data_IF_250801690953
#
_entry.id   IF_250801690953
#
_cell.length_a   1.000
_cell.length_b   1.000
_cell.length_c   1.000
_cell.angle_alpha   90.00
_cell.angle_beta   90.00
_cell.angle_gamma   90.00
#
_symmetry.space_group_name_H-M   'P 1'
#
loop_
_entity.id
_entity.type
_entity.pdbx_description
1 polymer ?
#
# COMPACT_ATOMS: atom_id res chain seq x y z
N UNK A 1 -25.11 63.71 -2.17
CA UNK A 1 -23.75 62.69 -1.21
C UNK A 1 -24.59 61.43 -1.23
N UNK A 2 -23.86 59.95 -1.44
CA UNK A 2 -23.83 58.99 -1.28
C UNK A 2 -25.43 58.07 -1.85
N UNK A 3 -25.24 56.84 -2.63
CA UNK A 3 -23.88 56.14 -2.96
C UNK A 3 -24.73 54.62 -3.80
N UNK A 4 -24.45 54.56 -5.31
CA UNK A 4 -24.97 53.54 -6.15
C UNK A 4 -24.42 51.96 -5.27
N UNK A 5 -25.51 51.21 -4.91
CA UNK A 5 -25.17 50.00 -4.44
C UNK A 5 -25.08 48.91 -5.71
N UNK A 6 -23.79 48.80 -6.33
CA UNK A 6 -23.65 47.34 -7.26
C UNK A 6 -23.69 46.24 -6.28
N UNK A 7 -24.64 45.46 -6.68
CA UNK A 7 -24.58 43.55 -5.98
C UNK A 7 -24.17 42.88 -6.90
N UNK A 8 -22.64 43.03 -6.80
CA UNK A 8 -21.88 41.64 -7.69
C UNK A 8 -22.12 40.78 -7.42
N UNK A 9 -22.98 39.77 -7.18
CA UNK A 9 -23.32 38.03 -7.10
C UNK A 9 -22.07 37.30 -7.43
N UNK A 10 -21.22 37.38 -6.78
CA UNK A 10 -19.83 36.04 -6.58
C UNK A 10 -20.72 34.69 -6.82
N UNK A 11 -19.76 34.45 -7.52
CA UNK A 11 -20.82 32.95 -8.31
C UNK A 11 -18.95 32.11 -7.30
N UNK A 12 -19.69 32.02 -6.60
CA UNK A 12 -18.38 31.03 -5.83
C UNK A 12 -18.94 29.43 -6.34
N UNK A 13 -18.01 28.96 -7.59
CA UNK A 13 -18.78 27.51 -7.94
C UNK A 13 -17.14 26.31 -6.59
N UNK A 14 -18.16 26.14 -5.50
CA UNK A 14 -17.35 25.54 -5.22
C UNK A 14 -17.39 24.29 -5.64
N UNK A 15 -15.85 24.16 -6.57
CA UNK A 15 -15.48 22.58 -6.78
C UNK A 15 -15.60 21.93 -5.48
N UNK A 16 -16.31 21.44 -5.26
CA UNK A 16 -16.27 20.24 -4.23
C UNK A 16 -15.86 19.53 -5.08
N UNK A 17 -14.45 18.21 -4.35
CA UNK A 17 -13.97 17.39 -5.04
C UNK A 17 -14.94 15.85 -5.03
N UNK A 18 -15.51 15.64 -5.68
CA UNK A 18 -16.18 14.69 -6.03
C UNK A 18 -15.33 13.58 -4.73
N UNK A 19 -16.14 12.76 -4.16
CA UNK A 19 -15.24 11.67 -3.93
C UNK A 19 -15.05 10.10 -4.56
N UNK A 20 -13.74 10.82 -4.74
CA UNK A 20 -13.57 8.85 -5.92
C UNK A 20 -13.90 8.12 -5.07
N UNK A 21 -14.83 7.71 -5.30
CA UNK A 21 -15.19 5.89 -5.08
C UNK A 21 -14.00 4.80 -4.82
N UNK A 22 -13.66 4.88 -3.74
CA UNK A 22 -12.67 3.93 -3.40
C UNK A 22 -13.15 2.84 -3.62
N UNK A 23 -12.69 1.67 -4.48
CA UNK A 23 -13.09 -0.11 -4.63
C UNK A 23 -12.29 -0.28 -3.61
N UNK A 24 -12.85 -1.52 -3.83
CA UNK A 24 -11.78 -2.95 -2.74
C UNK A 24 -12.09 -4.30 -3.15
N UNK A 25 -10.45 -5.14 -3.08
CA UNK A 25 -10.63 -6.29 -3.51
C UNK A 25 -10.18 -7.26 -2.56
N UNK A 26 -10.05 -8.29 -2.23
CA UNK A 26 -9.73 -9.07 -1.01
C UNK A 26 -9.25 -10.44 -1.69
N UNK A 27 -8.27 -11.03 -0.86
CA UNK A 27 -7.47 -12.33 -1.07
C UNK A 27 -7.44 -13.17 0.47
N UNK A 28 -6.71 -14.01 0.51
CA UNK A 28 -6.02 -14.43 1.62
C UNK A 28 -5.48 -13.63 2.55
N UNK A 29 -4.81 -12.65 2.15
CA UNK A 29 -4.09 -11.78 3.34
C UNK A 29 -3.77 -10.74 2.89
N UNK A 30 -4.18 -10.03 1.68
CA UNK A 30 -4.79 -8.88 1.46
C UNK A 30 -5.91 -8.45 1.53
N UNK A 31 -6.92 -6.87 2.19
CA UNK A 31 -7.21 -6.44 1.30
C UNK A 31 -7.05 -4.98 0.66
N UNK A 32 -7.17 -5.22 -0.79
CA UNK A 32 -6.56 -3.79 -1.64
C UNK A 32 -7.78 -2.48 -2.13
N UNK A 33 -7.18 -1.95 -1.21
CA UNK A 33 -8.10 -0.11 -1.81
C UNK A 33 -7.64 0.34 -2.31
N UNK A 34 -8.18 0.89 -3.76
CA UNK A 34 -7.84 1.34 -4.92
C UNK A 34 -8.49 2.43 -5.55
N UNK A 35 -8.19 3.06 -6.07
CA UNK A 35 -9.35 4.42 -6.95
C UNK A 35 -10.10 4.40 -8.58
N UNK A 36 -8.87 3.78 -9.31
CA UNK A 36 -9.14 3.67 -10.83
C UNK A 36 -8.94 2.39 -11.00
N UNK A 37 -9.43 1.63 -12.30
CA UNK A 37 -8.59 0.52 -13.55
C UNK A 37 -6.89 1.02 -13.45
N UNK A 38 -6.60 1.98 -14.07
CA UNK A 38 -5.31 2.54 -14.31
C UNK A 38 -4.75 2.11 -13.15
N UNK A 39 -5.14 2.56 -11.82
CA UNK A 39 -3.92 2.71 -10.75
C UNK A 39 -4.27 0.98 -10.38
N UNK A 40 -4.50 -0.04 -10.72
CA UNK A 40 -4.57 -1.60 -10.66
C UNK A 40 -3.15 -1.58 -11.62
N UNK A 41 -3.55 -1.18 -12.90
CA UNK A 41 -2.61 -1.71 -13.94
C UNK A 41 -1.29 -1.00 -14.19
N UNK A 42 -0.91 -0.11 -13.53
CA UNK A 42 0.28 0.79 -13.02
C UNK A 42 1.14 0.38 -11.65
N UNK A 43 0.10 -0.18 -11.10
CA UNK A 43 0.80 -0.75 -9.94
C UNK A 43 1.21 -2.63 -10.36
N UNK A 44 0.34 -2.58 -10.90
CA UNK A 44 0.72 -4.24 -11.29
C UNK A 44 1.64 -4.49 -12.14
N UNK A 45 1.96 -3.66 -12.86
CA UNK A 45 3.02 -2.98 -13.95
C UNK A 45 4.52 -3.04 -13.51
N UNK A 46 4.47 -2.01 -12.31
CA UNK A 46 5.36 -1.26 -11.44
C UNK A 46 6.07 -2.66 -10.48
N UNK A 47 4.83 -3.75 -9.65
CA UNK A 47 5.39 -4.84 -8.88
C UNK A 47 5.67 -5.97 -10.03
N UNK A 48 7.11 -5.72 -10.51
CA UNK A 48 7.22 -6.94 -11.18
C UNK A 48 7.97 -8.03 -10.23
N UNK A 49 7.45 -9.58 -10.53
CA UNK A 49 8.09 -10.51 -8.99
C UNK A 49 9.32 -11.00 -9.80
N UNK A 50 9.62 -10.91 -11.18
CA UNK A 50 10.07 -11.34 -12.12
C UNK A 50 10.14 -13.00 -11.95
N UNK A 51 10.92 -13.93 -12.79
CA UNK A 51 10.84 -14.95 -13.43
C UNK A 51 10.33 -16.38 -12.03
N UNK A 52 11.21 -16.04 -11.40
CA UNK A 52 11.00 -17.23 -10.49
C UNK A 52 9.46 -17.34 -9.66
N UNK A 53 9.99 -15.92 -8.83
CA UNK A 53 8.36 -15.34 -7.98
C UNK A 53 7.27 -15.39 -8.62
N UNK A 54 6.84 -14.71 -9.45
CA UNK A 54 6.20 -14.93 -10.64
C UNK A 54 5.47 -16.63 -11.27
N UNK A 55 6.27 -16.95 -11.12
CA UNK A 55 5.69 -18.96 -11.50
C UNK A 55 4.41 -18.65 -10.25
N UNK A 56 4.65 -18.60 -9.38
CA UNK A 56 4.06 -19.36 -7.86
C UNK A 56 2.70 -18.37 -8.39
N UNK A 57 2.84 -16.74 -8.33
CA UNK A 57 1.58 -16.06 -8.81
C UNK A 57 0.75 -16.45 -10.03
N UNK A 58 1.42 -16.90 -10.85
CA UNK A 58 0.64 -17.42 -12.26
C UNK A 58 -0.40 -19.27 -11.85
N UNK A 59 0.18 -20.03 -10.80
CA UNK A 59 -0.44 -20.66 -10.56
C UNK A 59 -1.79 -20.87 -9.85
N UNK A 60 -2.01 -19.49 -9.44
CA UNK A 60 -3.76 -18.84 -8.79
C UNK A 60 -4.71 -18.72 -10.37
N UNK A 61 -5.46 -18.72 -9.84
CA UNK A 61 -6.61 -18.47 -10.77
C UNK A 61 -7.07 -17.08 -10.89
N UNK A 62 -6.43 -16.98 -12.21
CA UNK A 62 -6.08 -14.99 -12.71
C UNK A 62 -7.08 -15.17 -13.50
N UNK A 63 -8.13 -14.32 -13.60
CA UNK A 63 -9.29 -13.82 -14.82
C UNK A 63 -9.11 -12.66 -14.98
N UNK A 64 -8.70 -11.66 -13.75
CA UNK A 64 -8.82 -9.81 -14.12
C UNK A 64 -7.48 -9.48 -13.29
N UNK A 65 -7.15 -8.18 -13.93
CA UNK A 65 -5.98 -7.49 -13.58
C UNK A 65 -6.16 -7.64 -11.91
N UNK A 66 -7.46 -7.21 -11.11
CA UNK A 66 -7.37 -7.53 -10.21
C UNK A 66 -7.28 -8.75 -9.32
N UNK A 67 -7.47 -9.63 -9.81
CA UNK A 67 -6.58 -11.02 -9.43
C UNK A 67 -5.29 -11.40 -9.40
N UNK A 68 -4.55 -10.62 -10.60
CA UNK A 68 -3.36 -10.83 -10.68
C UNK A 68 -2.63 -9.86 -9.67
N UNK A 69 -2.87 -8.64 -9.70
CA UNK A 69 -2.40 -7.90 -8.37
C UNK A 69 -3.13 -8.60 -6.97
N UNK A 70 -3.71 -9.20 -6.42
CA UNK A 70 -3.69 -10.17 -5.55
C UNK A 70 -3.19 -11.27 -5.34
N UNK A 71 -2.94 -12.07 -7.00
CA UNK A 71 -1.75 -12.92 -6.42
C UNK A 71 -0.70 -12.98 -6.41
N UNK A 72 -0.31 -11.86 -6.74
CA UNK A 72 0.87 -10.96 -6.64
C UNK A 72 1.20 -10.67 -5.57
N UNK A 73 0.44 -9.69 -4.49
CA UNK A 73 0.51 -9.38 -2.91
C UNK A 73 0.78 -10.83 -2.14
N UNK A 74 -0.39 -11.69 -2.29
CA UNK A 74 -0.54 -12.90 -1.45
C UNK A 74 1.46 -13.76 -1.54
N UNK A 75 1.61 -13.84 -3.13
CA UNK A 75 2.80 -14.59 -3.18
C UNK A 75 3.88 -13.87 -2.73
N UNK A 76 4.35 -12.32 -2.74
CA UNK A 76 5.04 -11.75 -1.91
C UNK A 76 5.15 -11.99 -0.76
N UNK A 77 3.86 -12.29 0.13
CA UNK A 77 3.31 -12.10 1.58
C UNK A 77 4.26 -13.76 1.74
N UNK A 78 3.48 -14.59 0.95
CA UNK A 78 3.86 -16.37 1.56
C UNK A 78 5.28 -16.34 1.66
N UNK A 79 6.12 -15.67 -0.08
CA UNK A 79 7.51 -15.46 0.34
C UNK A 79 7.91 -14.75 1.44
N UNK A 80 7.40 -13.68 1.96
CA UNK A 80 8.29 -12.77 3.22
C UNK A 80 7.86 -13.47 4.51
N UNK A 81 7.06 -14.40 4.45
CA UNK A 81 6.69 -15.33 5.93
C UNK A 81 8.06 -16.16 5.64
N UNK A 82 8.05 -17.03 4.61
CA UNK A 82 9.20 -17.91 4.46
C UNK A 82 10.70 -17.16 4.56
N UNK A 83 10.78 -16.19 4.16
CA UNK A 83 12.22 -15.59 4.43
C UNK A 83 12.59 -15.04 5.46
N UNK A 84 11.33 -14.74 6.21
CA UNK A 84 11.68 -14.86 7.73
C UNK A 84 11.51 -16.00 8.93
N UNK A 85 11.11 -17.09 8.29
CA UNK A 85 10.35 -18.20 9.06
C UNK A 85 9.48 -17.87 9.86
N UNK A 86 8.27 -16.65 9.74
CA UNK A 86 7.45 -16.51 10.60
C UNK A 86 6.15 -16.28 10.15
N UNK A 87 5.26 -17.07 10.54
CA UNK A 87 4.24 -17.56 9.71
C UNK A 87 2.70 -17.16 11.17
N UNK A 88 2.62 -15.89 10.85
CA UNK A 88 1.53 -15.30 11.86
C UNK A 88 0.10 -15.70 11.63
N UNK A 89 -0.58 -16.01 12.80
CA UNK A 89 -1.83 -16.69 12.57
C UNK A 89 -3.03 -15.46 12.04
N UNK A 90 -3.39 -15.79 11.38
CA UNK A 90 -4.56 -14.78 10.84
C UNK A 90 -4.55 -13.85 10.49
N UNK A 91 -3.29 -13.46 9.13
CA UNK A 91 -2.59 -12.34 8.76
C UNK A 91 -3.17 -11.86 7.73
N UNK A 92 -3.69 -10.33 7.94
CA UNK A 92 -4.58 -9.84 7.01
C UNK A 92 -4.32 -8.61 7.30
N UNK A 93 -3.68 -7.73 6.04
CA UNK A 93 -3.65 -6.77 5.63
C UNK A 93 -3.96 -5.77 4.89
N UNK A 94 -4.23 -4.70 5.52
CA UNK A 94 -4.77 -3.59 3.78
C UNK A 94 -3.64 -2.72 3.19
N UNK A 95 -4.01 -2.85 2.21
CA UNK A 95 -2.98 -2.44 0.96
C UNK A 95 -3.82 -1.02 0.65
N UNK A 96 -3.36 0.07 0.41
CA UNK A 96 -4.11 1.60 -0.01
C UNK A 96 -2.98 1.77 -1.16
N UNK A 97 -3.13 2.04 -2.37
CA UNK A 97 -2.92 2.55 -3.32
C UNK A 97 -3.45 3.70 -3.58
N UNK A 98 -1.97 4.60 -3.45
CA UNK A 98 -2.15 6.40 -3.52
C UNK A 98 -0.98 6.38 -5.15
N UNK A 99 -1.88 7.62 -5.78
CA UNK A 99 -1.45 7.84 -6.60
C UNK A 99 0.64 8.24 -7.11
N UNK A 100 0.70 8.95 -5.70
CA UNK A 100 2.16 9.30 -5.96
C UNK A 100 2.71 9.34 -4.17
N UNK A 101 4.20 10.05 -4.17
CA UNK A 101 5.02 10.06 -2.64
C UNK A 101 3.88 11.30 -2.26
N UNK A 102 3.93 11.96 -2.91
CA UNK A 102 3.22 13.49 -2.52
C UNK A 102 1.78 13.12 -1.66
N UNK A 103 0.90 12.23 -2.27
CA UNK A 103 -0.38 11.48 -2.06
C UNK A 103 0.02 10.36 -0.23
N UNK A 104 1.27 10.14 -0.82
CA UNK A 104 1.62 9.24 0.73
C UNK A 104 2.20 9.86 1.83
N UNK A 105 2.72 10.95 1.68
CA UNK A 105 3.29 11.91 2.36
C UNK A 105 1.93 12.87 2.90
N UNK A 106 1.27 13.37 2.12
CA UNK A 106 -0.09 13.99 2.74
C UNK A 106 -1.07 13.18 4.02
N UNK A 107 -0.97 11.84 3.12
CA UNK A 107 -1.91 10.71 4.28
C UNK A 107 -1.20 10.58 5.39
N UNK A 108 0.64 10.67 5.75
CA UNK A 108 1.12 10.07 6.68
C UNK A 108 0.94 11.68 7.49
N UNK A 109 1.35 12.75 6.41
CA UNK A 109 0.90 14.36 7.62
C UNK A 109 -0.31 14.46 8.78
N UNK A 110 -1.01 13.83 7.73
CA UNK A 110 -2.21 14.00 7.83
C UNK A 110 -2.85 12.70 9.40
N UNK A 111 -2.01 11.97 9.48
CA UNK A 111 -2.87 11.10 10.13
C UNK A 111 -1.43 11.41 11.94
N UNK A 112 -0.30 11.46 11.17
CA UNK A 112 0.95 12.10 12.20
C UNK A 112 1.26 13.42 12.67
N UNK A 113 0.59 14.07 11.76
CA UNK A 113 1.43 15.64 12.13
C UNK A 113 2.82 16.15 11.69
N UNK A 114 3.30 15.31 10.58
CA UNK A 114 4.73 14.86 10.20
C UNK A 114 5.05 15.12 9.03
N UNK A 115 5.83 15.66 8.22
CA UNK A 115 6.51 15.54 7.28
C UNK A 115 7.32 15.05 6.76
N UNK A 116 7.34 13.99 5.44
CA UNK A 116 7.74 12.75 5.00
C UNK A 116 8.05 12.34 4.02
N UNK A 117 9.22 12.00 3.14
CA UNK A 117 9.62 11.82 1.85
C UNK A 117 9.80 10.19 1.68
N UNK A 118 8.31 9.22 2.03
CA UNK A 118 8.35 8.03 1.92
C UNK A 118 7.34 7.10 0.38
N UNK A 119 8.12 6.16 0.19
CA UNK A 119 7.38 5.43 -1.52
C UNK A 119 6.20 4.94 -0.87
N UNK A 120 6.20 4.03 0.72
CA UNK A 120 5.66 3.25 1.11
C UNK A 120 5.65 3.76 3.00
N UNK A 121 4.79 3.22 3.65
CA UNK A 121 4.92 3.08 5.00
C UNK A 121 3.68 1.96 5.39
N UNK A 122 3.88 1.28 6.37
CA UNK A 122 2.69 0.15 7.54
C UNK A 122 2.56 1.02 8.35
N UNK A 123 1.54 1.53 8.36
CA UNK A 123 0.90 1.95 9.62
C UNK A 123 0.29 0.83 10.27
N UNK A 124 1.08 0.60 11.64
CA UNK A 124 0.68 0.02 12.58
C UNK A 124 -0.54 -0.21 12.96
N UNK A 125 -1.09 0.84 14.02
CA UNK A 125 -2.35 1.27 14.21
C UNK A 125 -3.51 0.80 13.64
N UNK A 126 -3.52 0.34 12.51
CA UNK A 126 -4.48 0.23 11.01
C UNK A 126 -4.46 -1.22 10.45
N UNK A 127 -3.14 -1.51 10.44
CA UNK A 127 -3.24 -2.70 9.75
C UNK A 127 -2.90 -2.47 8.44
N UNK A 128 -1.89 -1.48 7.87
CA UNK A 128 -2.21 -0.89 6.45
C UNK A 128 -1.24 -0.19 5.60
N UNK A 129 -0.70 -0.85 4.89
CA UNK A 129 0.39 -0.14 4.07
C UNK A 129 -0.50 0.86 3.06
N UNK A 130 0.52 1.80 3.11
CA UNK A 130 -0.08 2.93 2.12
C UNK A 130 1.02 3.09 0.97
N UNK A 131 1.15 2.93 -0.19
CA UNK A 131 1.80 2.97 -0.99
C UNK A 131 1.73 3.72 -2.11
N UNK A 132 2.66 4.53 -2.85
CA UNK A 132 2.98 4.93 -4.12
C UNK A 132 2.99 4.48 -5.17
N UNK A 133 1.88 4.40 -6.23
CA UNK A 133 1.91 3.43 -7.81
C UNK A 133 3.06 3.76 -8.39
N UNK A 134 3.23 4.93 -8.41
CA UNK A 134 4.53 5.77 -9.31
C UNK A 134 5.65 5.04 -8.56
N UNK A 135 5.50 4.61 -7.85
CA UNK A 135 7.30 4.17 -7.19
C UNK A 135 7.39 2.87 -7.01
N UNK A 136 6.06 2.04 -6.58
CA UNK A 136 5.66 0.59 -6.26
C UNK A 136 6.40 0.21 -7.05
N UNK A 137 7.14 -0.86 -6.23
CA UNK A 137 8.66 -1.91 -6.16
C UNK A 137 8.55 -3.45 -5.92
N UNK A 138 8.70 -4.13 -5.91
CA UNK A 138 8.94 -5.55 -5.43
C UNK A 138 9.34 -5.52 -3.93
N UNK A 139 10.67 -4.84 -3.87
CA UNK A 139 11.53 -4.36 -2.67
C UNK A 139 10.73 -4.14 -1.90
N UNK A 140 9.75 -2.84 -2.47
CA UNK A 140 9.28 -2.02 -1.33
C UNK A 140 8.06 -2.57 -0.80
N UNK A 141 7.46 -3.16 -1.38
CA UNK A 141 6.32 -4.16 -0.70
C UNK A 141 6.30 -5.12 -0.07
N UNK A 142 7.76 -5.78 -0.05
CA UNK A 142 8.38 -6.85 0.49
C UNK A 142 8.78 -6.28 1.87
N UNK A 143 9.38 -5.25 1.83
CA UNK A 143 9.98 -4.54 3.17
C UNK A 143 8.55 -3.60 3.74
N UNK A 144 7.95 -3.36 3.32
CA UNK A 144 6.36 -3.41 4.54
C UNK A 144 5.76 -4.54 4.83
N UNK A 145 5.76 -5.41 3.92
CA UNK A 145 5.16 -7.09 4.60
C UNK A 145 5.68 -7.22 5.53
N UNK A 146 7.71 -7.17 5.79
CA UNK A 146 8.29 -7.72 6.75
C UNK A 146 8.11 -6.43 8.12
N UNK A 147 7.77 -5.56 8.22
CA UNK A 147 7.38 -5.22 8.89
C UNK A 147 5.62 -5.87 9.48
N UNK A 148 4.43 -5.62 8.83
CA UNK A 148 3.15 -6.42 8.60
C UNK A 148 3.54 -7.56 9.96
N UNK A 149 4.60 -8.84 9.14
CA UNK A 149 4.56 -9.66 9.62
C UNK A 149 5.34 -10.80 10.63
N UNK A 150 6.43 -9.09 11.39
CA UNK A 150 7.01 -9.11 12.92
C UNK A 150 5.92 -8.07 13.57
N UNK A 151 5.28 -7.55 13.38
CA UNK A 151 3.96 -7.26 14.16
C UNK A 151 2.84 -8.38 14.49
N UNK A 152 2.42 -8.82 13.85
CA UNK A 152 1.54 -10.10 13.83
C UNK A 152 1.98 -11.10 14.54
N UNK A 153 3.85 -11.10 14.24
CA UNK A 153 3.81 -12.91 15.03
C UNK A 153 4.89 -12.39 16.10
N UNK A 154 5.21 -11.45 16.86
CA UNK A 154 5.67 -11.00 18.18
C UNK A 154 4.21 -10.69 19.00
N UNK A 155 3.96 -11.21 20.33
CA UNK A 155 3.25 -10.78 20.98
C UNK A 155 3.67 -9.34 21.53
N UNK A 156 5.40 -8.91 21.49
CA UNK A 156 5.19 -7.91 22.01
C UNK A 156 6.72 -7.26 20.91
N UNK A 157 6.01 -6.48 20.13
CA UNK A 157 7.01 -5.72 19.24
C UNK A 157 8.47 -5.67 20.00
N UNK A 158 9.49 -6.73 19.11
CA UNK A 158 10.63 -6.17 18.97
C UNK A 158 11.07 -4.87 19.08
N UNK A 159 12.41 -4.03 19.45
CA UNK A 159 13.19 -3.05 19.71
C UNK A 159 13.34 -2.45 18.26
N UNK A 160 12.60 -1.16 17.94
CA UNK A 160 12.68 -0.81 16.45
C UNK A 160 14.15 -0.95 15.79
N UNK A 161 15.39 -1.16 15.84
CA UNK A 161 16.40 -1.22 15.02
C UNK A 161 16.20 -2.67 14.92
N UNK A 162 15.43 -3.88 15.37
CA UNK A 162 15.44 -4.93 15.34
C UNK A 162 14.21 -5.67 14.43
N UNK A 163 12.83 -4.85 14.55
CA UNK A 163 11.96 -4.40 13.25
C UNK A 163 12.36 -4.24 12.31
N UNK A 164 13.13 -3.36 11.90
CA UNK A 164 13.75 -2.59 10.68
C UNK A 164 14.71 -3.47 10.20
N UNK A 165 15.50 -3.97 11.06
CA UNK A 165 16.22 -5.35 10.71
C UNK A 165 15.66 -6.52 9.75
N UNK A 166 14.80 -6.47 10.48
CA UNK A 166 13.63 -7.77 9.86
C UNK A 166 12.81 -7.19 8.28
N UNK A 167 12.96 -6.20 8.17
CA UNK A 167 11.81 -5.37 7.12
C UNK A 167 12.91 -5.60 6.06
N UNK A 168 14.65 -4.92 6.28
CA UNK A 168 15.47 -4.88 5.30
C UNK A 168 15.70 -6.56 4.86
N UNK A 169 15.77 -7.57 5.62
CA UNK A 169 16.11 -9.08 5.70
C UNK A 169 14.92 -9.56 4.54
N UNK A 170 13.84 -9.10 4.72
CA UNK A 170 12.43 -9.53 4.27
C UNK A 170 12.83 -8.64 2.87
N UNK A 171 13.38 -7.53 2.47
CA UNK A 171 13.21 -6.70 1.30
C UNK A 171 14.82 -7.13 0.66
N UNK A 172 15.65 -7.88 1.14
CA UNK A 172 16.65 -8.25 0.44
C UNK A 172 16.68 -9.87 -0.18
N UNK A 173 15.90 -10.24 0.57
CA UNK A 173 16.24 -12.04 0.58
C UNK A 173 14.56 -12.37 -0.34
N UNK A 174 13.91 -11.03 -0.64
CA UNK A 174 12.49 -11.81 -1.58
C UNK A 174 12.80 -12.44 -2.39
N UNK A 175 13.89 -12.48 -3.49
CA UNK A 175 14.17 -12.67 -4.56
C UNK A 175 14.81 -14.06 -4.32
N UNK A 176 15.20 -14.95 -3.62
CA UNK A 176 16.22 -15.85 -3.34
C UNK A 176 15.79 -17.02 -4.17
#
# INVERSE_FOLDING_TARGET
>A
MFKILVCTAVCCLLFSPLPLSAKEAKSRYITLVYSSQQQLDDFNDNVDLGRKLGQFARKKNVVTVEDEVLAKLDTIMEKAETVLDMFPNNLTIKIVLLDSIDEVAQVYKQKYGKDVDHIAYYSLSEDTIYVSVDDARLHVIAHEMGHAIVDHYFDVRPPYNIHELMAQFTEKHITD
#
